data_IF_155922235234
#
_entry.id   IF_155922235234
#
_cell.length_a   1.000
_cell.length_b   1.000
_cell.length_c   1.000
_cell.angle_alpha   90.00
_cell.angle_beta   90.00
_cell.angle_gamma   90.00
#
_symmetry.space_group_name_H-M   'P 1'
#
loop_
_entity.id
_entity.type
_entity.pdbx_description
1 polymer ?
#
# COMPACT_ATOMS: atom_id res chain seq x y z
N UNK A 1 36.43 20.28 -19.10
CA UNK A 1 35.06 20.02 -18.97
C UNK A 1 34.54 21.20 -18.07
N UNK A 2 33.88 22.43 -18.86
CA UNK A 2 33.73 24.13 -18.13
C UNK A 2 32.89 24.57 -18.39
N UNK A 3 31.41 24.43 -17.95
CA UNK A 3 30.13 24.94 -18.24
C UNK A 3 29.90 26.71 -18.30
N UNK A 4 29.29 27.09 -19.25
CA UNK A 4 29.08 28.74 -18.90
C UNK A 4 27.57 28.84 -19.54
N UNK A 5 27.09 29.36 -17.97
CA UNK A 5 25.73 30.00 -18.25
C UNK A 5 23.97 29.87 -18.24
N UNK A 6 23.89 30.73 -17.28
CA UNK A 6 23.34 31.98 -17.88
C UNK A 6 22.31 32.45 -16.40
N UNK A 7 22.29 33.44 -16.79
CA UNK A 7 21.77 34.59 -15.01
C UNK A 7 20.41 34.89 -15.66
N UNK A 8 20.12 34.91 -14.62
CA UNK A 8 18.10 35.52 -14.31
C UNK A 8 18.79 36.79 -14.25
N UNK A 9 17.69 37.88 -15.22
CA UNK A 9 16.99 39.07 -14.73
C UNK A 9 15.45 39.07 -14.75
N UNK A 10 14.82 39.20 -13.77
CA UNK A 10 14.10 40.24 -13.73
C UNK A 10 12.78 40.67 -14.73
N UNK A 11 11.79 40.52 -14.76
CA UNK A 11 10.72 41.01 -15.32
C UNK A 11 9.44 41.31 -14.35
N UNK A 12 8.91 42.57 -14.30
CA UNK A 12 8.66 43.53 -13.19
C UNK A 12 7.33 43.84 -14.74
N UNK A 13 5.86 43.85 -14.71
CA UNK A 13 4.96 43.89 -14.93
C UNK A 13 4.02 44.35 -13.88
N UNK A 14 3.80 45.74 -13.57
CA UNK A 14 2.68 45.86 -13.50
C UNK A 14 1.75 47.01 -13.56
N UNK A 15 0.16 46.37 -14.03
CA UNK A 15 -0.90 47.12 -14.38
C UNK A 15 -1.82 47.47 -13.24
N UNK A 16 -2.09 48.32 -12.47
CA UNK A 16 -2.88 48.73 -11.34
C UNK A 16 -4.11 49.61 -12.58
N UNK A 17 -5.32 48.70 -12.49
CA UNK A 17 -6.87 48.95 -12.08
C UNK A 17 -6.89 49.92 -11.38
N UNK A 18 -7.47 51.04 -11.24
CA UNK A 18 -7.59 51.88 -10.50
C UNK A 18 -9.60 52.55 -10.74
N UNK A 19 -9.96 51.70 -9.76
CA UNK A 19 -11.24 52.19 -9.25
C UNK A 19 -11.24 53.35 -8.85
N UNK A 20 -12.60 54.52 -9.10
CA UNK A 20 -12.77 55.99 -8.80
C UNK A 20 -13.38 55.58 -7.29
N UNK A 21 -12.98 55.96 -6.29
CA UNK A 21 -13.92 56.66 -4.91
C UNK A 21 -13.61 55.82 -3.41
N UNK A 22 -12.44 54.95 -3.42
CA UNK A 22 -12.56 54.51 -2.25
C UNK A 22 -11.41 55.88 -1.44
N UNK A 23 -12.14 56.34 -0.63
CA UNK A 23 -10.82 56.92 0.31
C UNK A 23 -9.85 56.23 1.40
N UNK A 24 -8.74 56.47 1.21
CA UNK A 24 -7.47 55.82 1.95
C UNK A 24 -8.20 55.63 3.50
N UNK A 25 -8.20 54.86 4.06
CA UNK A 25 -8.38 54.25 5.38
C UNK A 25 -7.17 54.84 6.28
N UNK A 26 -6.88 55.11 6.92
CA UNK A 26 -5.39 55.30 7.25
C UNK A 26 -5.19 53.91 8.49
N UNK A 27 -4.10 53.95 8.35
CA UNK A 27 -3.39 52.52 9.29
C UNK A 27 -4.36 52.39 10.93
N UNK A 28 -4.68 51.31 11.01
CA UNK A 28 -4.92 51.26 12.66
C UNK A 28 -3.94 50.17 12.98
N UNK A 29 -3.29 50.19 14.34
CA UNK A 29 -1.70 49.44 14.45
C UNK A 29 -3.17 48.76 15.38
N UNK A 30 -3.47 47.74 16.07
CA UNK A 30 -4.13 46.64 17.02
C UNK A 30 -3.27 46.96 17.91
N UNK A 31 -3.55 47.28 19.44
CA UNK A 31 -2.44 46.84 20.41
C UNK A 31 -2.43 44.98 20.49
N UNK A 32 -1.19 44.78 21.07
CA UNK A 32 -0.58 43.37 20.72
C UNK A 32 -1.03 42.58 21.87
N UNK A 33 -2.40 42.72 22.33
CA UNK A 33 -3.47 41.93 23.28
C UNK A 33 -4.01 40.51 22.28
N UNK A 34 -3.99 40.49 20.85
CA UNK A 34 -4.11 39.45 20.10
C UNK A 34 -3.31 37.94 19.64
N UNK A 35 -2.35 37.88 20.82
CA UNK A 35 -1.90 36.40 20.74
C UNK A 35 -1.92 35.52 21.56
N UNK A 36 -3.17 35.31 22.33
CA UNK A 36 -3.56 34.47 23.44
C UNK A 36 -4.55 33.57 22.82
N UNK A 37 -5.38 33.65 21.64
CA UNK A 37 -6.17 32.19 20.92
C UNK A 37 -5.97 31.90 19.74
N UNK A 38 -4.59 31.29 19.83
CA UNK A 38 -4.41 30.42 18.05
C UNK A 38 -3.68 29.02 18.84
N UNK A 39 -3.38 28.68 19.42
CA UNK A 39 -2.99 26.88 19.99
C UNK A 39 -3.95 26.42 20.71
N UNK A 40 -4.88 25.92 19.66
CA UNK A 40 -5.59 24.78 19.94
C UNK A 40 -6.06 24.61 19.01
N UNK A 41 -7.02 23.48 18.37
CA UNK A 41 -7.61 22.81 17.20
C UNK A 41 -6.78 23.67 15.80
N UNK A 42 -5.73 22.78 15.88
CA UNK A 42 -5.17 22.06 14.20
C UNK A 42 -4.96 20.57 14.51
N UNK A 43 -5.81 19.59 15.06
CA UNK A 43 -4.76 18.18 14.66
C UNK A 43 -5.50 18.16 13.87
N UNK A 44 -4.44 17.91 12.81
CA UNK A 44 -4.87 17.25 11.28
C UNK A 44 -5.99 16.38 10.90
N UNK A 45 -6.83 16.91 9.86
CA UNK A 45 -7.63 15.99 9.18
C UNK A 45 -7.05 14.27 9.14
N UNK A 46 -8.00 13.39 10.10
CA UNK A 46 -7.68 12.32 9.30
C UNK A 46 -7.88 11.69 7.94
N UNK A 47 -6.78 12.35 7.23
CA UNK A 47 -6.72 11.68 5.81
C UNK A 47 -6.65 10.25 5.70
N UNK A 48 -7.80 9.54 6.49
CA UNK A 48 -7.99 8.12 5.60
C UNK A 48 -7.92 8.12 4.11
N UNK A 49 -6.17 8.46 4.09
CA UNK A 49 -5.99 8.53 2.01
C UNK A 49 -5.68 6.58 2.14
N UNK A 50 -7.00 6.21 1.70
CA UNK A 50 -6.74 4.81 0.42
C UNK A 50 -5.65 4.75 0.27
N UNK A 51 -4.34 4.28 0.88
CA UNK A 51 -3.07 3.69 0.40
C UNK A 51 -2.77 3.27 -0.94
N UNK A 52 -3.28 3.78 -2.28
CA UNK A 52 -3.21 3.43 -3.53
C UNK A 52 -0.78 3.62 -3.50
N UNK A 53 -0.43 3.14 -2.81
CA UNK A 53 0.63 2.99 -2.97
C UNK A 53 1.37 2.41 -4.24
N UNK A 54 1.72 2.94 -5.49
CA UNK A 54 2.15 2.36 -6.61
C UNK A 54 3.61 2.48 -5.90
N UNK A 55 4.50 1.53 -5.20
CA UNK A 55 5.74 1.47 -5.03
C UNK A 55 6.41 1.02 -6.66
N UNK A 56 6.94 1.71 -7.45
CA UNK A 56 7.88 1.10 -8.53
C UNK A 56 9.37 0.26 -7.96
N UNK A 57 9.29 -0.41 -8.45
CA UNK A 57 10.39 -0.99 -8.04
C UNK A 57 11.45 -0.98 -9.27
N UNK A 58 12.61 -1.40 -8.74
CA UNK A 58 13.72 -1.59 -10.31
C UNK A 58 13.54 -2.37 -11.08
N UNK A 59 12.73 -2.74 -11.63
CA UNK A 59 12.89 -3.78 -12.86
C UNK A 59 13.43 -3.33 -13.86
N UNK A 60 14.24 -4.21 -14.83
CA UNK A 60 14.85 -4.17 -16.48
C UNK A 60 13.69 -4.46 -17.29
N UNK A 61 12.64 -5.25 -16.97
CA UNK A 61 11.67 -5.91 -17.61
C UNK A 61 9.98 -5.27 -17.40
N UNK A 62 9.19 -6.00 -18.70
CA UNK A 62 7.88 -5.53 -17.64
C UNK A 62 7.30 -7.12 -17.23
N UNK A 63 6.98 -7.47 -15.79
CA UNK A 63 7.12 -8.29 -14.95
C UNK A 63 5.63 -7.68 -14.81
N UNK A 64 4.92 -9.15 -14.70
CA UNK A 64 4.17 -9.22 -13.38
C UNK A 64 3.98 -10.46 -12.91
N UNK A 65 3.37 -10.49 -11.57
CA UNK A 65 3.57 -11.57 -10.44
C UNK A 65 2.34 -11.84 -10.15
N UNK A 66 1.65 -13.13 -10.27
CA UNK A 66 0.42 -13.81 -10.04
C UNK A 66 0.16 -14.47 -8.60
N UNK A 67 -0.60 -14.02 -7.70
CA UNK A 67 -0.84 -14.25 -6.49
C UNK A 67 -2.24 -14.38 -5.91
N UNK A 68 -1.71 -15.58 -5.22
CA UNK A 68 -4.09 -16.30 -4.74
C UNK A 68 -3.91 -16.11 -3.31
N UNK A 69 -4.53 -15.47 -3.12
CA UNK A 69 -4.73 -15.84 -1.30
C UNK A 69 -5.90 -16.74 -1.23
N UNK A 70 -6.34 -17.03 0.62
CA UNK A 70 -7.19 -17.99 1.36
C UNK A 70 -6.97 -18.81 0.49
N UNK A 71 -6.44 -19.49 -0.64
CA UNK A 71 -6.64 -20.94 -0.89
C UNK A 71 -5.82 -21.83 0.67
N UNK A 72 -5.94 -23.21 0.17
CA UNK A 72 -6.05 -23.68 -0.72
C UNK A 72 -8.23 -24.15 -0.70
N UNK A 73 -8.75 -23.90 -1.65
CA UNK A 73 -10.31 -24.36 -2.25
C UNK A 73 -10.54 -25.41 -2.96
N UNK A 74 -11.21 -26.63 -2.44
CA UNK A 74 -11.59 -27.87 -3.17
C UNK A 74 -12.30 -27.86 -4.47
N UNK A 75 -12.62 -26.90 -4.77
CA UNK A 75 -13.47 -26.22 -6.06
C UNK A 75 -12.50 -25.59 -6.87
N UNK A 76 -11.88 -24.37 -6.31
CA UNK A 76 -11.83 -23.74 -7.41
C UNK A 76 -10.21 -23.52 -7.43
N UNK A 77 -9.52 -24.14 -6.63
CA UNK A 77 -8.02 -24.07 -6.90
C UNK A 77 -7.59 -25.28 -7.61
N UNK A 78 -8.13 -26.08 -7.75
CA UNK A 78 -7.72 -27.02 -9.14
C UNK A 78 -7.89 -26.54 -10.46
N UNK A 79 -9.28 -25.88 -10.98
CA UNK A 79 -10.07 -25.02 -11.72
C UNK A 79 -8.99 -23.69 -12.28
N UNK A 80 -8.16 -23.12 -11.30
CA UNK A 80 -7.14 -22.15 -11.06
C UNK A 80 -6.00 -22.65 -11.56
N UNK A 81 -5.56 -23.95 -11.46
CA UNK A 81 -3.90 -24.74 -11.68
C UNK A 81 -4.52 -24.71 -13.28
N UNK A 82 -5.61 -25.56 -13.61
CA UNK A 82 -5.55 -25.44 -15.10
C UNK A 82 -5.58 -24.42 -15.90
N UNK A 83 -6.30 -23.07 -15.88
CA UNK A 83 -5.94 -22.37 -16.47
C UNK A 83 -4.39 -21.79 -16.28
N UNK A 84 -4.00 -21.85 -15.19
CA UNK A 84 -2.09 -21.46 -15.18
C UNK A 84 -1.66 -22.66 -15.97
N UNK A 85 -2.22 -23.61 -16.06
CA UNK A 85 -1.06 -24.36 -17.10
C UNK A 85 -1.38 -23.73 -18.25
N UNK A 86 -2.69 -23.74 -18.46
CA UNK A 86 -3.00 -23.95 -20.60
C UNK A 86 -2.37 -22.74 -20.90
N UNK A 87 -2.11 -21.61 -20.36
CA UNK A 87 -1.28 -20.34 -20.20
C UNK A 87 0.02 -20.70 -19.95
N UNK A 88 0.84 -21.41 -19.57
CA UNK A 88 2.37 -21.65 -19.17
C UNK A 88 2.63 -20.59 -17.97
N UNK A 89 1.44 -20.62 -17.08
CA UNK A 89 1.98 -19.02 -16.68
C UNK A 89 2.36 -20.07 -15.11
N UNK A 90 3.27 -19.26 -14.29
CA UNK A 90 3.81 -19.66 -12.95
C UNK A 90 3.10 -18.46 -12.49
N UNK A 91 3.09 -19.22 -10.71
CA UNK A 91 2.34 -18.15 -10.00
C UNK A 91 2.75 -18.33 -8.56
N UNK A 92 2.22 -17.68 -7.45
CA UNK A 92 2.53 -17.88 -5.78
C UNK A 92 0.66 -17.78 -5.12
N UNK A 93 0.89 -18.87 -4.41
CA UNK A 93 0.18 -19.10 -3.90
C UNK A 93 0.02 -19.27 -2.21
N UNK A 94 -0.59 -17.93 -1.16
CA UNK A 94 -0.66 -17.54 -0.27
C UNK A 94 -1.90 -18.78 0.59
N UNK A 95 -1.67 -19.62 1.16
CA UNK A 95 -2.44 -20.63 2.15
C UNK A 95 -2.51 -20.25 3.59
N UNK A 96 -4.46 -20.68 3.35
CA UNK A 96 -4.45 -20.64 4.93
C UNK A 96 -4.30 -21.92 6.00
N UNK A 97 -3.11 -22.07 6.48
CA UNK A 97 -2.90 -22.81 7.43
C UNK A 97 -3.58 -24.01 7.71
N UNK A 98 -4.91 -23.72 8.54
CA UNK A 98 -6.27 -24.83 8.37
C UNK A 98 -6.56 -25.70 7.44
N UNK A 99 -6.23 -24.59 6.38
CA UNK A 99 -7.31 -24.97 5.02
C UNK A 99 -5.91 -25.87 4.12
N UNK A 100 -5.09 -25.49 4.46
CA UNK A 100 -3.85 -26.35 3.80
C UNK A 100 -3.82 -27.41 4.63
N UNK A 101 -4.09 -27.44 5.97
CA UNK A 101 -4.25 -28.96 7.14
C UNK A 101 -5.32 -29.90 6.36
N UNK A 102 -6.27 -29.36 6.04
CA UNK A 102 -7.72 -29.93 5.47
C UNK A 102 -7.38 -30.83 3.82
N UNK A 103 -6.58 -30.32 2.97
CA UNK A 103 -6.37 -30.29 1.65
C UNK A 103 -5.46 -30.37 1.16
N UNK A 104 -4.27 -31.56 1.98
CA UNK A 104 -3.11 -31.35 1.59
C UNK A 104 -2.42 -32.34 -0.03
N UNK A 105 -3.36 -32.88 -0.29
CA UNK A 105 -2.89 -33.25 -2.14
C UNK A 105 -3.57 -32.15 -3.08
N UNK A 106 -3.98 -30.84 -2.85
CA UNK A 106 -4.09 -29.27 -3.49
C UNK A 106 -2.54 -29.18 -3.29
N UNK A 107 -2.10 -29.33 -1.95
CA UNK A 107 -0.85 -28.49 -1.98
C UNK A 107 0.10 -29.18 -2.64
N UNK A 108 0.14 -30.68 -2.61
CA UNK A 108 0.89 -31.21 -3.51
C UNK A 108 0.47 -31.35 -5.21
N UNK A 109 -0.55 -30.48 -5.49
CA UNK A 109 -0.88 -30.52 -7.17
C UNK A 109 -0.56 -28.95 -7.56
N UNK A 110 -0.45 -28.20 -6.43
CA UNK A 110 0.31 -26.73 -6.10
C UNK A 110 1.84 -27.28 -6.95
N UNK A 111 2.72 -27.78 -5.55
CA UNK A 111 4.07 -27.92 -5.85
C UNK A 111 4.45 -28.68 -7.07
N UNK A 112 3.81 -29.49 -6.98
CA UNK A 112 3.47 -30.26 -8.90
C UNK A 112 3.88 -29.71 -9.67
N UNK A 113 2.80 -28.80 -9.82
CA UNK A 113 2.41 -27.99 -11.58
C UNK A 113 3.75 -26.87 -10.97
N UNK A 114 4.63 -26.64 -10.31
CA UNK A 114 5.73 -25.78 -10.31
C UNK A 114 5.38 -24.46 -10.25
N UNK A 115 3.96 -24.43 -8.83
CA UNK A 115 3.95 -22.77 -8.39
C UNK A 115 4.42 -22.75 -6.95
N UNK A 116 4.84 -21.38 -6.46
CA UNK A 116 5.05 -21.09 -5.23
C UNK A 116 3.98 -21.38 -4.25
N UNK A 117 4.24 -21.71 -2.88
CA UNK A 117 3.11 -21.82 -1.82
C UNK A 117 3.63 -20.73 -0.55
N UNK A 118 3.03 -19.86 -0.15
CA UNK A 118 3.32 -18.77 0.71
C UNK A 118 2.31 -18.88 1.88
N UNK A 119 2.94 -18.44 3.06
CA UNK A 119 1.97 -18.24 4.31
C UNK A 119 1.06 -17.27 4.15
N UNK A 120 -0.57 -17.83 4.59
CA UNK A 120 -1.26 -16.84 4.40
C UNK A 120 -2.30 -16.81 6.07
N UNK A 121 -1.91 -16.86 7.14
CA UNK A 121 -1.66 -17.47 8.49
C UNK A 121 -2.64 -18.23 8.79
N UNK A 122 -3.07 -18.78 9.71
CA UNK A 122 -3.68 -19.83 10.43
C UNK A 122 -5.15 -19.69 9.98
N UNK A 123 -5.83 -18.98 10.50
CA UNK A 123 -6.95 -18.73 11.04
C UNK A 123 -7.17 -17.52 9.60
N UNK A 124 -6.79 -17.00 9.19
CA UNK A 124 -7.20 -15.63 8.32
C UNK A 124 -7.95 -14.58 9.18
N UNK A 125 -7.27 -14.21 10.25
CA UNK A 125 -8.33 -13.68 11.63
C UNK A 125 -8.13 -12.11 11.12
N UNK A 126 -9.62 -11.35 10.95
CA UNK A 126 -9.90 -10.25 10.57
C UNK A 126 -9.19 -8.95 11.29
N UNK A 127 -9.29 -9.55 12.96
CA UNK A 127 -8.67 -8.69 13.51
C UNK A 127 -7.36 -8.98 13.68
N UNK A 128 -6.26 -9.33 12.69
CA UNK A 128 -4.93 -9.77 13.04
C UNK A 128 -3.81 -8.77 13.72
N UNK A 129 -4.01 -7.59 13.39
CA UNK A 129 -3.31 -6.66 14.18
C UNK A 129 -3.68 -6.39 15.45
N UNK A 130 -4.91 -6.37 16.33
CA UNK A 130 -5.24 -6.46 17.32
C UNK A 130 -4.97 -7.49 18.14
N UNK A 131 -4.12 -8.53 17.76
CA UNK A 131 -4.13 -10.19 18.51
C UNK A 131 -2.49 -9.15 19.46
N UNK A 132 -2.30 -10.36 20.17
CA UNK A 132 -0.94 -9.85 20.65
C UNK A 132 0.11 -10.71 20.19
N UNK A 133 1.18 -9.96 20.38
CA UNK A 133 2.71 -10.50 18.81
C UNK A 133 2.72 -12.30 19.41
N UNK A 134 2.59 -13.34 20.10
CA UNK A 134 2.61 -14.39 20.98
C UNK A 134 1.72 -14.91 19.66
N UNK A 135 0.65 -14.16 19.68
CA UNK A 135 -0.61 -15.30 18.85
C UNK A 135 -0.88 -14.65 17.66
N UNK A 136 0.26 -13.54 16.98
CA UNK A 136 0.53 -13.39 15.98
C UNK A 136 1.67 -14.62 15.62
N UNK A 137 2.61 -14.57 16.04
CA UNK A 137 3.62 -15.52 15.92
C UNK A 137 3.15 -17.12 15.53
N UNK A 138 2.17 -17.57 16.66
CA UNK A 138 1.46 -18.92 16.43
C UNK A 138 0.93 -18.81 15.30
N UNK A 139 -0.26 -17.92 14.65
CA UNK A 139 -0.67 -18.22 13.55
C UNK A 139 0.66 -18.47 12.40
N UNK A 140 1.40 -17.67 12.44
CA UNK A 140 2.62 -17.25 11.33
C UNK A 140 3.19 -19.01 10.96
N UNK A 141 4.22 -19.59 12.62
CA UNK A 141 4.59 -20.73 12.84
C UNK A 141 4.00 -22.08 12.63
N UNK A 142 2.30 -21.96 13.04
CA UNK A 142 2.22 -22.85 12.72
C UNK A 142 1.49 -23.45 10.89
N UNK A 143 1.66 -22.17 10.33
CA UNK A 143 0.78 -21.79 8.79
C UNK A 143 2.91 -22.79 8.39
N UNK A 144 3.66 -22.05 8.61
CA UNK A 144 4.63 -22.33 7.81
C UNK A 144 5.48 -23.80 8.40
N UNK A 145 5.55 -24.11 9.41
CA UNK A 145 5.85 -25.56 9.66
C UNK A 145 5.12 -26.48 9.01
N UNK A 146 3.68 -26.22 8.28
CA UNK A 146 2.78 -27.15 7.87
C UNK A 146 3.41 -27.28 6.09
N UNK A 147 3.27 -25.79 5.65
CA UNK A 147 4.10 -25.87 4.57
C UNK A 147 5.25 -25.87 3.49
N UNK A 148 6.21 -26.04 4.71
CA UNK A 148 7.36 -26.38 4.77
C UNK A 148 8.11 -27.72 4.93
N UNK A 149 7.03 -28.42 4.94
CA UNK A 149 7.23 -30.13 5.27
C UNK A 149 7.29 -31.10 4.65
#
# INVERSE_FOLDING_TARGET
MSQPGLKNPSLWISIVLGLPGVRKIRSFKPPAIMALWGVLVFFPAFSGCAHHGFTALPVDEKIIALTFDDGPNALYTPKILEILKEHDVKATFFVIGRQAQAFPEILRNIKNAGHEIENHSWNHSFFLSAHSSRKIEKEICATQDLIFK
#
